data_IF_190948340466
#
_entry.id   IF_190948340466
#
_cell.length_a   1.000
_cell.length_b   1.000
_cell.length_c   1.000
_cell.angle_alpha   90.00
_cell.angle_beta   90.00
_cell.angle_gamma   90.00
#
_symmetry.space_group_name_H-M   'P 1'
#
loop_
_entity.id
_entity.type
_entity.pdbx_description
1 polymer ?
#
# COMPACT_ATOMS: atom_id res chain seq x y z
N UNK A 1 32.48 -12.65 -18.99
CA UNK A 1 31.75 -12.21 -17.41
C UNK A 1 30.36 -11.76 -17.08
N UNK A 2 29.71 -11.40 -18.05
CA UNK A 2 28.64 -10.66 -18.07
C UNK A 2 27.57 -11.41 -17.96
N UNK A 3 27.41 -13.15 -18.52
CA UNK A 3 26.08 -13.70 -19.08
C UNK A 3 26.56 -14.44 -17.22
N UNK A 4 27.37 -14.75 -16.39
CA UNK A 4 27.08 -15.35 -15.09
C UNK A 4 26.93 -14.08 -14.23
N UNK A 5 26.76 -12.70 -14.36
CA UNK A 5 26.27 -12.21 -13.24
C UNK A 5 24.65 -12.03 -13.73
N UNK A 6 24.20 -12.03 -15.10
CA UNK A 6 23.07 -11.38 -15.69
C UNK A 6 22.35 -13.00 -14.82
N UNK A 7 22.56 -14.00 -15.28
CA UNK A 7 21.85 -15.31 -14.80
C UNK A 7 21.72 -15.17 -13.05
N UNK A 8 22.40 -14.49 -12.32
CA UNK A 8 22.74 -14.59 -10.95
C UNK A 8 21.88 -13.62 -10.69
N UNK A 9 21.62 -12.88 -11.23
CA UNK A 9 20.78 -11.20 -11.06
C UNK A 9 19.26 -12.16 -11.26
N UNK A 10 19.10 -12.08 -12.15
CA UNK A 10 17.84 -13.26 -12.71
C UNK A 10 17.63 -14.28 -11.71
N UNK A 11 18.39 -14.97 -11.19
CA UNK A 11 18.02 -16.21 -10.43
C UNK A 11 17.15 -15.85 -9.09
N UNK A 12 16.07 -16.32 -9.58
CA UNK A 12 14.65 -16.30 -7.97
C UNK A 12 13.61 -14.95 -8.98
N UNK A 13 13.72 -14.39 -9.31
CA UNK A 13 13.29 -13.67 -10.11
C UNK A 13 11.88 -14.01 -10.80
N UNK A 14 11.79 -15.23 -11.07
CA UNK A 14 10.53 -15.66 -11.84
C UNK A 14 9.78 -16.17 -10.62
N UNK A 15 10.19 -16.84 -9.64
CA UNK A 15 9.65 -17.12 -8.51
C UNK A 15 9.04 -15.95 -7.66
N UNK A 16 9.23 -14.75 -7.66
CA UNK A 16 8.81 -13.84 -7.03
C UNK A 16 8.03 -13.14 -8.28
N UNK A 17 8.25 -12.98 -9.13
CA UNK A 17 6.77 -12.80 -10.24
C UNK A 17 6.18 -13.86 -9.83
N UNK A 18 5.54 -15.06 -9.88
CA UNK A 18 5.18 -15.85 -9.67
C UNK A 18 3.94 -16.13 -8.32
N UNK A 19 5.13 -15.47 -7.36
CA UNK A 19 4.19 -15.01 -5.74
C UNK A 19 3.01 -13.89 -6.22
N UNK A 20 4.08 -12.77 -6.90
CA UNK A 20 2.76 -11.35 -6.88
C UNK A 20 1.70 -11.62 -8.09
N UNK A 21 1.67 -12.39 -8.89
CA UNK A 21 0.72 -13.12 -10.04
C UNK A 21 0.11 -13.48 -9.26
N UNK A 22 -0.02 -14.59 -7.92
CA UNK A 22 -0.99 -14.92 -7.11
C UNK A 22 -1.46 -14.37 -6.10
N UNK A 23 -0.94 -13.09 -5.92
CA UNK A 23 -1.29 -12.71 -5.21
C UNK A 23 -2.16 -11.08 -5.77
N UNK A 24 -2.03 -10.80 -6.57
CA UNK A 24 -3.18 -9.83 -7.63
C UNK A 24 -3.95 -10.94 -8.00
N UNK A 25 -4.44 -11.99 -8.03
CA UNK A 25 -5.58 -13.00 -8.67
C UNK A 25 -5.83 -12.81 -6.88
N UNK A 26 -5.95 -12.84 -6.05
CA UNK A 26 -6.40 -12.46 -5.03
C UNK A 26 -7.28 -11.44 -4.30
N UNK A 27 -6.48 -10.28 -4.91
CA UNK A 27 -6.94 -9.07 -4.07
C UNK A 27 -7.87 -9.00 -5.28
N UNK A 28 -7.67 -9.85 -6.66
CA UNK A 28 -8.49 -9.27 -7.95
C UNK A 28 -10.16 -10.14 -7.38
N UNK A 29 -10.06 -10.94 -6.84
CA UNK A 29 -10.92 -11.90 -6.54
C UNK A 29 -12.26 -11.45 -5.77
N UNK A 30 -11.54 -10.56 -4.41
CA UNK A 30 -12.15 -9.64 -3.03
C UNK A 30 -13.04 -8.69 -4.41
N UNK A 31 -12.83 -8.35 -5.24
CA UNK A 31 -13.42 -7.06 -6.13
C UNK A 31 -14.68 -7.06 -6.11
N UNK A 32 -15.41 -7.80 -6.75
CA UNK A 32 -16.92 -8.00 -6.96
C UNK A 32 -17.36 -7.92 -5.23
N UNK A 33 -17.08 -8.93 -4.34
CA UNK A 33 -17.55 -8.52 -2.99
C UNK A 33 -17.19 -6.89 -2.02
N UNK A 34 -16.23 -7.15 -2.34
CA UNK A 34 -15.51 -5.57 -1.45
C UNK A 34 -16.69 -3.91 -2.40
N UNK A 35 -16.30 -3.89 -3.95
CA UNK A 35 -17.05 -3.06 -4.69
C UNK A 35 -18.85 -2.86 -3.87
N UNK A 36 -19.41 -4.45 -3.10
CA UNK A 36 -20.65 -4.01 -2.80
C UNK A 36 -21.36 -3.75 -1.55
N UNK A 37 -19.54 -3.39 -0.45
CA UNK A 37 -19.80 -2.76 0.55
C UNK A 37 -20.02 -1.25 0.59
N UNK A 38 -21.25 -0.73 1.88
CA UNK A 38 -21.44 0.64 2.14
C UNK A 38 -19.80 0.74 2.39
N UNK A 39 -19.84 2.39 2.77
CA UNK A 39 -18.56 2.67 2.91
C UNK A 39 -18.25 2.84 4.39
N UNK A 40 -19.46 2.47 5.18
CA UNK A 40 -19.33 2.19 6.65
C UNK A 40 -18.69 0.84 7.18
N UNK A 41 -18.91 -0.15 5.90
CA UNK A 41 -18.43 -1.72 6.25
C UNK A 41 -17.08 -1.68 5.65
N UNK A 42 -16.76 -0.85 5.04
CA UNK A 42 -15.41 -0.53 4.32
C UNK A 42 -14.51 0.18 5.19
N UNK A 43 -14.67 1.35 6.09
CA UNK A 43 -14.18 2.05 6.93
C UNK A 43 -13.45 0.77 8.36
N UNK A 44 -15.24 -0.01 8.31
CA UNK A 44 -15.27 -1.26 9.44
C UNK A 44 -13.95 -1.74 9.27
N UNK A 45 -13.65 -2.38 8.13
CA UNK A 45 -12.39 -3.26 8.36
C UNK A 45 -11.36 -3.18 8.25
N UNK A 46 -10.75 -1.70 8.74
CA UNK A 46 -9.89 -1.60 9.84
C UNK A 46 -9.76 -2.27 11.17
N UNK A 47 -10.98 -2.38 11.81
CA UNK A 47 -10.70 -2.84 12.98
C UNK A 47 -10.72 -4.44 12.81
N UNK A 48 -11.06 -4.87 11.79
CA UNK A 48 -11.04 -6.56 11.42
C UNK A 48 -10.12 -6.71 11.58
N UNK A 49 -8.82 -6.07 10.83
CA UNK A 49 -7.63 -6.69 10.58
C UNK A 49 -7.23 -6.44 11.15
N UNK A 50 -6.65 -5.35 12.13
CA UNK A 50 -6.12 -5.16 13.62
C UNK A 50 -6.39 -5.92 14.46
N UNK A 51 -8.00 -6.62 14.33
CA UNK A 51 -8.44 -7.51 15.79
C UNK A 51 -7.66 -9.02 15.28
N UNK A 52 -7.59 -9.47 13.62
CA UNK A 52 -6.62 -10.49 12.90
C UNK A 52 -4.89 -10.62 13.33
N UNK A 53 -4.90 -9.14 13.03
CA UNK A 53 -3.26 -9.38 13.72
C UNK A 53 -2.97 -9.63 14.97
N UNK A 54 -3.93 -8.64 15.96
CA UNK A 54 -3.97 -9.19 17.32
C UNK A 54 -4.04 -10.75 17.87
N UNK A 55 -4.93 -10.96 17.17
CA UNK A 55 -5.03 -12.48 17.15
C UNK A 55 -3.65 -13.25 17.09
N UNK A 56 -2.89 -13.32 16.21
CA UNK A 56 -1.63 -13.74 15.40
C UNK A 56 -1.63 -14.12 14.06
N UNK A 57 -2.57 -13.61 13.43
CA UNK A 57 -2.30 -13.51 12.23
C UNK A 57 -1.37 -12.90 11.36
N UNK A 58 -0.52 -13.47 10.53
CA UNK A 58 0.24 -12.57 9.80
C UNK A 58 0.09 -11.71 8.89
N UNK A 59 0.69 -10.20 8.82
CA UNK A 59 0.10 -9.17 8.00
C UNK A 59 0.01 -9.97 6.39
N UNK A 60 1.51 -10.49 5.95
CA UNK A 60 1.26 -11.05 4.41
C UNK A 60 -0.02 -11.99 4.23
N UNK A 61 -0.63 -12.76 5.38
CA UNK A 61 -1.63 -13.19 5.32
C UNK A 61 -3.06 -12.75 4.87
N UNK A 62 -2.94 -11.31 5.53
CA UNK A 62 -3.95 -10.50 5.47
C UNK A 62 -3.58 -9.23 4.24
N UNK A 63 -2.09 -9.10 3.46
CA UNK A 63 -2.58 -8.82 2.18
C UNK A 63 -3.61 -8.35 1.53
N UNK A 64 -3.48 -9.73 0.85
CA UNK A 64 -4.37 -9.30 -0.16
C UNK A 64 -5.67 -8.59 -0.19
N UNK A 65 -6.42 -9.81 0.94
CA UNK A 65 -7.59 -8.88 1.29
C UNK A 65 -7.94 -7.20 1.60
N UNK A 66 -6.47 -6.60 2.15
CA UNK A 66 -6.94 -5.25 2.71
C UNK A 66 -6.40 -4.71 1.66
N UNK A 67 -5.27 -5.13 0.79
CA UNK A 67 -5.17 -3.93 -0.52
C UNK A 67 -6.24 -3.84 -1.52
N UNK A 68 -7.37 -4.88 -1.50
CA UNK A 68 -8.37 -4.96 -2.44
C UNK A 68 -9.60 -3.90 -1.66
N UNK A 69 -9.41 -3.93 -0.18
CA UNK A 69 -9.99 -2.30 0.47
C UNK A 69 -9.36 -1.05 0.09
N UNK A 70 -8.14 -1.06 0.20
CA UNK A 70 -7.66 0.36 -0.29
C UNK A 70 -8.15 0.79 -1.65
N UNK A 71 -7.50 -0.29 -2.41
CA UNK A 71 -8.09 -0.17 -4.05
C UNK A 71 -9.65 0.26 -3.88
N UNK A 72 -10.22 0.12 -3.38
CA UNK A 72 -11.70 0.21 -3.44
C UNK A 72 -12.18 1.56 -3.13
N UNK A 73 -11.50 1.75 -1.60
CA UNK A 73 -11.80 3.36 -0.82
C UNK A 73 -10.79 4.33 -2.07
N UNK A 74 -9.51 4.00 -2.72
CA UNK A 74 -8.88 4.81 -3.38
C UNK A 74 -9.92 5.05 -4.61
N UNK A 75 -10.67 4.25 -5.19
CA UNK A 75 -11.47 4.62 -6.63
C UNK A 75 -12.67 5.27 -5.68
N UNK A 76 -13.28 4.86 -4.64
CA UNK A 76 -14.44 5.72 -4.49
C UNK A 76 -14.06 8.00 -3.92
N UNK A 77 -12.71 7.45 -3.06
CA UNK A 77 -12.44 8.98 -2.96
C UNK A 77 -11.65 9.41 -3.49
N UNK A 78 -10.78 8.69 -4.31
CA UNK A 78 -9.58 10.01 -5.39
C UNK A 78 -10.08 9.42 -6.91
N UNK A 79 -10.76 8.38 -6.91
CA UNK A 79 -11.15 8.00 -8.45
C UNK A 79 -10.16 7.08 -9.21
N UNK A 80 -9.07 6.87 -8.29
CA UNK A 80 -8.32 5.69 -9.02
C UNK A 80 -8.10 4.46 -8.71
N UNK A 81 -8.56 3.46 -9.51
CA UNK A 81 -8.41 2.27 -8.99
C UNK A 81 -7.33 1.92 -9.18
N UNK A 82 -6.20 1.21 -8.59
CA UNK A 82 -4.81 0.45 -8.69
C UNK A 82 -4.87 -0.39 -9.63
N UNK A 83 -3.86 -0.07 -10.15
CA UNK A 83 -3.54 -1.46 -11.17
C UNK A 83 -2.93 -2.41 -10.79
N UNK A 84 -2.88 -3.72 -11.03
CA UNK A 84 -1.87 -4.69 -11.27
C UNK A 84 -0.24 -4.75 -11.00
N UNK A 85 0.32 -4.06 -11.30
CA UNK A 85 1.61 -3.56 -11.38
C UNK A 85 1.85 -2.39 -10.36
N UNK A 86 1.13 -1.90 -9.63
CA UNK A 86 0.69 -1.23 -8.46
C UNK A 86 0.63 -1.99 -7.22
N UNK A 87 -0.62 -3.13 -7.43
CA UNK A 87 -0.41 -4.42 -6.03
C UNK A 87 0.70 -4.62 -6.40
N UNK A 88 1.77 -5.33 -7.09
CA UNK A 88 2.70 -6.10 -6.93
C UNK A 88 3.80 -5.09 -6.42
N UNK A 89 3.52 -3.74 -6.86
CA UNK A 89 4.73 -2.58 -6.03
C UNK A 89 4.52 -2.44 -4.88
N UNK A 90 3.18 -2.18 -4.55
CA UNK A 90 2.83 -2.31 -3.31
C UNK A 90 3.56 -3.43 -2.40
N UNK A 91 3.45 -4.60 -2.63
CA UNK A 91 3.77 -6.04 -2.71
C UNK A 91 5.17 -6.36 -2.28
N UNK A 92 5.67 -5.67 -3.29
CA UNK A 92 7.46 -5.28 -3.27
C UNK A 92 8.07 -4.78 -1.82
N UNK A 93 7.34 -3.19 -1.86
CA UNK A 93 7.54 -2.67 -0.88
C UNK A 93 7.05 -3.32 0.86
N UNK A 94 6.39 -3.50 0.92
CA UNK A 94 5.89 -4.14 2.31
C UNK A 94 6.95 -5.55 2.31
N UNK A 95 7.46 -6.29 1.65
CA UNK A 95 8.31 -6.97 1.87
C UNK A 95 10.04 -6.18 2.52
N UNK A 96 9.98 -5.21 2.15
CA UNK A 96 11.48 -4.35 2.61
C UNK A 96 12.13 -4.22 1.45
N UNK A 97 11.71 -4.42 0.31
CA UNK A 97 12.26 -4.48 -1.08
C UNK A 97 12.00 -3.32 -2.08
N UNK A 98 13.27 -2.78 -2.77
CA UNK A 98 12.69 -1.79 -3.75
C UNK A 98 11.94 -2.38 -5.31
N UNK A 99 10.65 -1.70 -5.01
CA UNK A 99 9.70 -1.97 -6.06
C UNK A 99 10.09 -0.83 -7.51
N UNK A 100 11.24 -1.23 -8.43
CA UNK A 100 11.59 -0.48 -9.64
C UNK A 100 10.39 -0.24 -10.60
N UNK A 101 9.47 0.75 -10.00
CA UNK A 101 8.10 1.59 -11.44
C UNK A 101 8.61 2.39 -12.05
N UNK A 102 8.89 2.74 -13.59
CA UNK A 102 8.98 4.01 -14.28
C UNK A 102 7.81 4.89 -14.08
N UNK A 103 8.25 6.11 -14.17
CA UNK A 103 7.96 7.15 -13.68
C UNK A 103 6.54 7.34 -14.53
N UNK A 104 5.06 7.60 -14.13
CA UNK A 104 3.58 7.08 -14.41
C UNK A 104 3.08 6.12 -13.97
N UNK A 105 3.63 5.18 -13.62
CA UNK A 105 2.99 3.69 -13.20
C UNK A 105 2.44 4.21 -11.33
N UNK A 106 2.17 5.46 -11.20
CA UNK A 106 1.65 5.35 -10.42
C UNK A 106 2.53 5.65 -8.23
N UNK A 107 3.70 5.33 -8.28
CA UNK A 107 4.29 5.29 -7.12
C UNK A 107 3.72 5.71 -6.32
N UNK A 108 3.04 7.01 -6.07
CA UNK A 108 2.37 7.64 -4.93
C UNK A 108 1.00 6.73 -4.78
N UNK A 109 0.29 6.15 -5.36
CA UNK A 109 -0.84 5.31 -5.22
C UNK A 109 -0.26 4.02 -5.03
N UNK A 110 0.66 3.43 -5.45
CA UNK A 110 1.64 1.95 -4.91
C UNK A 110 1.97 2.15 -3.39
N UNK A 111 2.05 2.92 -2.80
CA UNK A 111 2.72 3.27 -1.37
C UNK A 111 1.30 3.37 -0.37
N UNK A 112 0.33 3.14 -0.61
CA UNK A 112 -1.01 3.54 0.15
C UNK A 112 -0.96 2.26 0.49
N UNK A 113 -0.98 1.19 -0.31
CA UNK A 113 -0.92 -0.50 0.40
C UNK A 113 -0.29 -1.00 1.45
N UNK A 114 0.78 -0.65 1.14
CA UNK A 114 1.54 -1.03 2.24
C UNK A 114 1.62 -0.29 3.77
N UNK A 115 1.47 0.87 2.85
CA UNK A 115 1.36 2.17 4.69
C UNK A 115 0.45 1.85 5.27
N UNK A 116 -0.81 1.21 4.59
CA UNK A 116 -2.24 0.89 5.35
C UNK A 116 -1.95 -0.07 5.51
N UNK A 117 -1.31 -1.47 5.32
CA UNK A 117 -0.80 -3.07 5.85
C UNK A 117 -0.52 -2.62 7.18
N UNK A 118 0.98 -2.13 7.15
CA UNK A 118 1.65 -1.65 8.08
C UNK A 118 1.03 -1.13 9.23
N UNK A 119 -0.14 -0.26 9.10
CA UNK A 119 -0.66 0.10 9.99
C UNK A 119 -1.56 -0.65 11.29
N UNK A 120 -1.72 -1.88 11.09
CA UNK A 120 -2.08 -2.77 11.87
C UNK A 120 -1.21 -3.01 13.10
N UNK A 121 -0.02 -3.14 13.14
CA UNK A 121 0.54 -2.94 13.81
C UNK A 121 0.84 -2.04 14.80
N UNK A 122 0.13 -1.35 14.52
CA UNK A 122 0.16 0.22 15.48
C UNK A 122 1.55 0.79 16.07
N UNK A 123 2.41 0.51 14.74
CA UNK A 123 3.45 1.53 14.47
C UNK A 123 3.50 2.42 13.62
N UNK A 124 4.00 3.93 13.48
CA UNK A 124 3.95 4.56 12.94
C UNK A 124 4.88 4.18 11.17
N UNK A 125 4.01 4.94 10.34
CA UNK A 125 4.84 4.60 9.04
C UNK A 125 5.26 5.83 8.39
N UNK A 126 6.42 6.24 8.18
CA UNK A 126 7.36 7.61 7.70
C UNK A 126 7.00 7.27 6.35
N UNK A 127 6.33 8.24 5.71
CA UNK A 127 6.44 8.04 3.86
C UNK A 127 7.32 9.47 3.60
N UNK A 128 8.42 8.89 2.83
CA UNK A 128 9.87 10.14 2.49
C UNK A 128 10.18 10.54 1.45
N UNK A 129 9.65 11.41 1.02
CA UNK A 129 10.01 12.19 -0.33
C UNK A 129 11.00 12.85 -0.35
N UNK A 130 11.54 13.58 -1.74
CA UNK A 130 12.77 14.46 -1.65
C UNK A 130 12.78 15.98 -1.67
N UNK A 131 11.19 16.56 -1.36
CA UNK A 131 11.25 17.89 -0.71
C UNK A 131 9.67 17.82 -0.08
N UNK A 132 9.40 19.25 0.86
CA UNK A 132 8.47 19.17 1.25
C UNK A 132 7.31 19.66 0.57
N UNK A 133 7.17 20.04 -0.76
CA UNK A 133 6.62 20.23 -1.89
C UNK A 133 5.76 18.99 -1.87
N UNK A 134 6.30 17.73 -2.76
CA UNK A 134 5.71 16.75 -2.60
C UNK A 134 5.59 15.74 -1.26
N UNK A 135 5.89 16.12 0.21
CA UNK A 135 5.75 15.66 1.15
C UNK A 135 4.24 15.99 1.45
N UNK A 136 3.69 17.10 1.28
CA UNK A 136 2.99 18.38 1.09
C UNK A 136 1.71 17.20 0.06
N UNK A 137 2.03 17.67 -0.97
CA UNK A 137 1.21 17.49 -1.90
C UNK A 137 0.70 15.80 -1.90
N UNK A 138 1.31 14.84 -1.82
CA UNK A 138 1.24 13.41 -1.02
C UNK A 138 0.20 13.15 -0.31
N UNK A 139 0.52 14.03 0.77
CA UNK A 139 -0.48 13.42 1.98
C UNK A 139 -1.51 14.18 2.08
N UNK A 140 -1.62 15.12 0.88
CA UNK A 140 -3.13 15.71 0.73
C UNK A 140 -3.75 15.18 0.00
N UNK A 141 -3.20 14.33 -1.05
CA UNK A 141 -4.12 13.64 -2.24
C UNK A 141 -4.32 12.29 -1.66
N UNK A 142 -3.52 11.88 -1.09
CA UNK A 142 -3.95 9.96 -0.61
C UNK A 142 -4.40 10.19 0.49
N UNK A 143 -4.33 11.50 1.01
CA UNK A 143 -5.18 11.99 2.66
C UNK A 143 -6.57 11.30 2.84
N UNK A 144 -7.26 11.79 1.54
CA UNK A 144 -8.85 11.00 2.00
C UNK A 144 -8.79 9.82 1.90
N UNK A 145 -8.04 8.65 1.14
CA UNK A 145 -7.75 7.59 1.20
C UNK A 145 -7.59 7.11 2.82
N UNK A 146 -6.24 7.44 3.36
CA UNK A 146 -6.18 7.34 5.00
C UNK A 146 -7.13 7.39 5.66
N UNK A 147 -7.83 8.45 5.86
CA UNK A 147 -8.33 8.82 6.77
C UNK A 147 -9.76 8.39 6.56
N UNK A 148 -10.38 7.70 5.23
CA UNK A 148 -11.60 7.15 5.05
C UNK A 148 -11.28 5.62 5.52
N UNK A 149 -10.43 5.12 5.80
CA UNK A 149 -9.59 3.92 6.54
C UNK A 149 -9.28 4.13 7.93
N UNK A 150 -9.44 5.47 8.53
CA UNK A 150 -9.33 5.51 9.81
C UNK A 150 -8.29 5.62 10.19
N UNK A 151 -7.33 5.74 9.56
CA UNK A 151 -5.42 6.41 9.50
C UNK A 151 -5.53 7.59 9.75
N UNK A 152 -4.69 8.11 10.89
CA UNK A 152 -4.09 9.82 10.72
C UNK A 152 -2.77 9.88 10.28
N UNK A 153 -2.92 11.20 9.57
CA UNK A 153 -2.11 11.52 8.46
C UNK A 153 -1.29 12.89 9.28
N UNK A 154 -0.03 12.48 9.48
CA UNK A 154 0.89 13.63 9.69
C UNK A 154 1.77 14.21 8.42
N UNK A 155 1.89 15.57 8.48
CA UNK A 155 3.18 15.78 7.83
C UNK A 155 3.98 16.78 8.26
N UNK A 156 5.10 16.50 8.31
CA UNK A 156 6.65 17.48 8.69
C UNK A 156 6.81 18.35 7.47
N UNK A 157 7.52 19.50 7.77
CA UNK A 157 7.97 20.28 6.76
C UNK A 157 8.86 21.29 8.00
N UNK A 158 10.03 21.57 7.28
CA UNK A 158 11.03 22.36 8.05
C UNK A 158 11.07 23.47 8.67
N UNK A 159 9.79 24.10 8.03
CA UNK A 159 9.08 25.43 8.74
C UNK A 159 8.08 25.38 9.90
N UNK A 160 7.29 24.22 9.77
CA UNK A 160 6.84 23.29 11.11
C UNK A 160 7.70 24.21 12.65
N UNK A 161 7.05 24.73 13.61
CA UNK A 161 7.30 25.00 14.97
C UNK A 161 7.28 23.51 15.77
N UNK A 162 8.23 23.38 16.87
CA UNK A 162 8.20 22.36 17.10
C UNK A 162 6.89 21.69 18.13
N UNK A 163 5.78 22.73 18.03
CA UNK A 163 4.59 22.24 18.57
C UNK A 163 3.94 21.50 17.71
N UNK A 164 4.09 21.61 16.76
CA UNK A 164 3.39 21.64 15.47
C UNK A 164 3.88 20.02 14.88
N UNK A 165 5.40 19.62 14.67
CA UNK A 165 5.76 18.39 14.33
C UNK A 165 5.47 17.29 15.63
#
# INVERSE_FOLDING_TARGET
MFGKLSKLLKAGEGKNLKKYKNLIEVVNSFEEGISKLSDEELSGRTAIFKERYKNGEDLASIMGEAFAVVREVSKRTIGMRHFDVQIMGGAVLFEGKIAEMKTGEGKTLAATLPVYLNSFSGKSTHLITVNDYLAKRDSEWMGPVYKFLGLKVGLLQHEMEKSDK
#
